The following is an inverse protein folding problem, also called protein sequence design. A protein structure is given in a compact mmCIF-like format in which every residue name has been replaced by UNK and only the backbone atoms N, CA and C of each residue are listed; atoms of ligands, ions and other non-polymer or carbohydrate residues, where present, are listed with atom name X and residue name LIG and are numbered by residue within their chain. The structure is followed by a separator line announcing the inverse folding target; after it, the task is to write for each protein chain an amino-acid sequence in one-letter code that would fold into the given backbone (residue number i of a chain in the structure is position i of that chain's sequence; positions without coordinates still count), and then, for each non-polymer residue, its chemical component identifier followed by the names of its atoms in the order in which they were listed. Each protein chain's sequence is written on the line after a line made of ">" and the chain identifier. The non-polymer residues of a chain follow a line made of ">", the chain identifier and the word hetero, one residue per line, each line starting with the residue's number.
data_IF_260566960492
#
_entry.id   IF_260566960492
#
_cell.length_a   1.000
_cell.length_b   1.000
_cell.length_c   1.000
_cell.angle_alpha   90.00
_cell.angle_beta   90.00
_cell.angle_gamma   90.00
#
_symmetry.space_group_name_H-M   'P 1'
#
loop_
_entity.id
_entity.type
_entity.pdbx_description
1 polymer ?
#
# COMPACT_ATOMS: atom_id res chain seq x y z
N UNK A 1 -3.08 -10.03 3.90
CA UNK A 1 -2.19 -10.22 5.15
C UNK A 1 -0.95 -8.96 4.60
N UNK A 2 -0.15 -8.11 5.18
CA UNK A 2 1.05 -7.41 5.69
C UNK A 2 1.62 -7.87 5.86
N UNK A 3 3.22 -8.11 5.23
CA UNK A 3 4.63 -8.22 5.65
C UNK A 3 5.80 -7.50 5.08
N UNK A 4 6.57 -7.33 6.20
CA UNK A 4 7.51 -6.04 6.19
C UNK A 4 8.96 -6.35 6.68
N UNK A 5 9.74 -6.39 5.58
CA UNK A 5 11.26 -6.67 6.09
C UNK A 5 11.77 -5.34 5.79
N UNK A 6 12.75 -5.22 7.06
CA UNK A 6 13.56 -3.70 7.47
C UNK A 6 14.88 -4.85 7.07
N UNK A 7 15.55 -3.78 6.29
CA UNK A 7 17.39 -3.73 6.36
C UNK A 7 18.29 -2.46 7.57
N UNK A 8 18.95 -3.16 7.84
CA UNK A 8 19.76 -2.19 8.59
C UNK A 8 19.67 -0.65 8.53
N UNK A 9 19.99 -0.40 6.76
CA UNK A 9 19.92 0.60 6.05
C UNK A 9 18.88 1.58 6.18
N UNK A 10 17.66 1.32 6.63
CA UNK A 10 16.34 2.43 6.88
C UNK A 10 15.49 1.42 5.13
N UNK A 11 15.93 0.71 4.89
CA UNK A 11 14.58 -0.16 3.82
C UNK A 11 13.70 -0.72 4.26
N UNK A 12 12.92 -0.71 3.38
CA UNK A 12 12.17 -2.01 3.91
C UNK A 12 10.90 -2.07 2.58
N UNK A 13 10.80 -3.73 2.86
CA UNK A 13 9.94 -4.13 1.69
C UNK A 13 8.64 -4.56 2.28
N UNK A 14 7.60 -3.84 1.76
CA UNK A 14 6.26 -4.01 1.86
C UNK A 14 5.30 -4.97 1.48
N UNK A 15 4.66 -5.99 1.76
CA UNK A 15 4.04 -6.83 0.34
C UNK A 15 2.80 -6.50 1.65
N UNK A 16 1.23 -6.58 0.73
CA UNK A 16 0.01 -6.50 1.08
C UNK A 16 -0.59 -7.39 0.33
N UNK A 17 -1.40 -8.36 0.70
CA UNK A 17 -2.51 -9.31 -0.28
C UNK A 17 -3.65 -9.27 0.55
N UNK A 18 -4.80 -9.07 -0.90
CA UNK A 18 -6.49 -9.23 -0.31
C UNK A 18 -6.33 -10.70 0.00
N UNK A 19 -7.69 -10.68 1.10
CA UNK A 19 -8.05 -11.87 1.50
C UNK A 19 -8.82 -13.16 0.85
N UNK A 20 -7.82 -14.28 0.57
CA UNK A 20 -8.55 -15.37 0.05
C UNK A 20 -7.48 -14.97 -1.63
N UNK A 21 -8.47 -15.42 -2.81
CA UNK A 21 -8.23 -14.78 -3.81
C UNK A 21 -8.64 -13.91 -4.03
N UNK A 22 -9.42 -12.56 -3.21
CA UNK A 22 -9.64 -11.42 -3.61
C UNK A 22 -8.92 -10.71 -4.49
N UNK A 23 -9.48 -9.48 -5.46
CA UNK A 23 -8.78 -8.66 -5.99
C UNK A 23 -8.60 -7.66 -5.04
N UNK A 24 -7.50 -6.43 -5.23
CA UNK A 24 -7.28 -5.38 -5.10
C UNK A 24 -7.35 -4.70 -5.84
N UNK A 25 -7.59 -4.76 -7.03
CA UNK A 25 -7.38 -4.19 -7.95
C UNK A 25 -8.12 -4.67 -9.81
N UNK A 26 -9.15 -3.94 -10.16
CA UNK A 26 -9.92 -4.25 -10.81
C UNK A 26 -9.36 -4.11 -12.00
N UNK A 27 -8.83 -3.04 -12.00
CA UNK A 27 -7.98 -2.73 -13.21
C UNK A 27 -7.40 -1.39 -13.28
N UNK A 28 -6.98 0.02 -14.12
CA UNK A 28 -5.68 0.57 -14.13
C UNK A 28 -6.53 1.91 -13.00
N UNK A 29 -7.41 2.42 -13.58
CA UNK A 29 -7.75 3.55 -12.26
C UNK A 29 -7.87 3.11 -10.77
N UNK A 30 -7.78 2.20 -10.42
CA UNK A 30 -7.77 1.30 -9.25
C UNK A 30 -5.97 1.32 -8.69
N UNK A 31 -5.49 0.72 -10.02
CA UNK A 31 -3.86 1.62 -9.24
C UNK A 31 -3.48 2.33 -9.25
N UNK A 32 -3.70 3.63 -10.18
CA UNK A 32 -3.39 5.02 -9.75
C UNK A 32 -4.08 5.67 -9.00
N UNK A 33 -5.25 5.34 -8.26
CA UNK A 33 -5.81 5.92 -7.19
C UNK A 33 -4.70 5.26 -6.26
N UNK A 34 -4.63 3.99 -6.00
CA UNK A 34 -3.47 3.18 -4.75
C UNK A 34 -2.00 4.63 -4.73
N UNK A 35 -1.93 4.20 -6.14
CA UNK A 35 -0.47 5.27 -6.25
C UNK A 35 -0.83 6.90 -5.99
N UNK A 36 -1.76 7.24 -6.40
CA UNK A 36 -1.85 8.39 -5.49
C UNK A 36 -2.06 8.78 -4.08
N UNK A 37 -2.51 7.47 -3.95
CA UNK A 37 -2.58 7.59 -2.08
C UNK A 37 -1.21 7.59 -1.12
N UNK A 38 -0.64 6.50 -2.37
CA UNK A 38 0.66 6.18 -1.44
C UNK A 38 1.39 7.41 -1.57
N UNK A 39 1.71 8.04 -3.00
CA UNK A 39 2.52 9.36 -3.04
C UNK A 39 2.10 10.52 -1.72
N UNK A 40 0.91 10.25 -1.32
CA UNK A 40 0.48 11.59 -0.54
C UNK A 40 0.57 11.24 0.66
N UNK A 41 0.71 9.83 1.66
CA UNK A 41 0.81 9.04 2.56
C UNK A 41 2.09 8.80 2.76
N UNK A 42 3.46 8.62 1.90
CA UNK A 42 4.45 8.67 1.96
C UNK A 42 5.31 10.09 2.02
N UNK A 43 5.00 11.24 1.33
CA UNK A 43 5.10 12.33 1.34
C UNK A 43 5.33 13.02 2.72
N UNK A 44 3.90 12.94 3.05
CA UNK A 44 2.89 13.55 4.69
C UNK A 44 4.16 12.88 5.76
N UNK A 45 4.55 11.53 6.08
CA UNK A 45 5.48 11.01 6.84
C UNK A 45 7.17 11.01 6.29
N UNK A 46 7.63 11.55 5.52
CA UNK A 46 8.94 11.51 5.11
C UNK A 46 9.54 10.43 4.73
N UNK A 47 8.72 9.26 3.91
CA UNK A 47 9.28 7.85 3.23
C UNK A 47 9.03 7.83 2.58
N UNK A 48 10.53 7.72 1.23
CA UNK A 48 10.70 7.72 -0.03
C UNK A 48 10.19 6.25 -0.79
N UNK A 49 9.50 6.53 -1.37
CA UNK A 49 9.05 5.43 -2.67
C UNK A 49 10.08 5.16 -3.12
N UNK A 50 10.86 3.62 -3.28
CA UNK A 50 11.95 3.06 -4.49
C UNK A 50 11.35 2.66 -5.32
N UNK A 51 10.34 1.77 -5.71
CA UNK A 51 9.85 0.88 -6.31
C UNK A 51 8.47 0.28 -5.64
N UNK A 52 8.18 0.03 -6.62
CA UNK A 52 6.36 -1.00 -6.80
C UNK A 52 5.95 -1.91 -7.69
N UNK A 53 5.44 -2.55 -7.59
CA UNK A 53 4.65 -3.78 -8.16
C UNK A 53 3.06 -4.14 -7.48
N UNK A 54 2.21 -3.53 -8.71
CA UNK A 54 1.10 -3.77 -8.58
C UNK A 54 0.38 -5.06 -9.15
N UNK A 55 0.14 -6.12 -8.76
CA UNK A 55 -0.24 -7.35 -8.63
C UNK A 55 -2.27 -6.90 -8.48
N UNK A 56 -3.09 -7.95 -9.57
CA UNK A 56 -4.64 -8.00 -9.00
C UNK A 56 -5.00 -7.99 -8.07
N UNK A 57 -4.27 -9.40 -6.77
CA UNK A 57 -4.53 -9.40 -5.86
C UNK A 57 -3.28 -9.18 -4.20
N UNK A 58 -2.37 -8.56 -4.71
CA UNK A 58 -1.29 -8.39 -3.96
C UNK A 58 -0.23 -7.52 -4.69
N UNK A 59 0.33 -6.13 -3.52
CA UNK A 59 1.61 -5.57 -4.04
C UNK A 59 2.63 -5.43 -2.91
N UNK A 60 3.31 -5.51 -3.93
CA UNK A 60 5.06 -5.38 -3.55
C UNK A 60 5.84 -3.52 -3.50
N UNK A 61 5.89 -3.08 -2.46
CA UNK A 61 6.65 -1.81 -2.58
C UNK A 61 8.05 -1.67 -1.63
N UNK A 62 8.71 -1.37 -2.01
CA UNK A 62 10.25 -1.19 -1.08
C UNK A 62 10.32 0.33 -1.42
N UNK A 63 10.74 0.51 0.10
CA UNK A 63 10.27 2.37 0.49
C UNK A 63 12.07 2.51 1.51
N UNK A 64 12.24 3.37 1.68
CA UNK A 64 13.06 3.87 2.60
C UNK A 64 12.77 5.25 3.73
N UNK A 65 12.80 4.55 5.07
CA UNK A 65 11.90 5.52 5.76
C UNK A 65 13.49 5.91 6.87
N UNK A 66 13.41 6.70 7.06
CA UNK A 66 14.63 6.92 8.29
C UNK A 66 14.15 7.93 9.46
N UNK A 67 12.60 8.17 9.15
CA UNK A 67 12.16 8.99 10.13
C UNK A 67 10.67 8.28 11.11
N UNK A 68 10.56 6.79 11.09
CA UNK A 68 10.11 6.47 11.47
C UNK A 68 8.63 6.59 11.34
N UNK A 69 8.45 6.61 9.99
CA UNK A 69 7.08 7.18 9.74
C UNK A 69 6.12 5.99 9.15
N UNK A 70 6.95 5.12 8.25
CA UNK A 70 6.44 4.10 7.14
C UNK A 70 5.60 3.59 8.05
N UNK A 71 4.82 3.26 9.32
CA UNK A 71 4.06 1.93 9.49
C UNK A 71 2.55 2.90 9.47
N UNK A 72 2.37 4.28 10.06
CA UNK A 72 1.70 5.38 9.87
C UNK A 72 1.59 5.55 8.47
N UNK A 73 2.28 5.83 7.78
CA UNK A 73 2.03 6.03 6.03
C UNK A 73 1.12 4.75 5.64
N UNK A 74 1.93 3.29 5.51
CA UNK A 74 1.05 2.23 5.24
C UNK A 74 -0.22 1.99 5.98
N UNK A 75 -0.64 2.56 6.69
CA UNK A 75 -1.74 1.93 7.75
C UNK A 75 -2.72 3.34 7.46
N UNK A 76 -1.96 4.02 6.68
CA UNK A 76 -3.02 5.04 6.30
C UNK A 76 -3.67 4.99 4.94
N UNK A 77 -2.69 4.83 3.94
CA UNK A 77 -2.70 4.43 2.99
C UNK A 77 -3.67 3.07 2.76
N UNK A 78 -3.21 1.88 3.24
CA UNK A 78 -4.21 0.44 3.42
C UNK A 78 -5.94 0.52 3.51
N UNK A 79 -5.63 1.25 4.41
CA UNK A 79 -7.51 1.45 5.43
C UNK A 79 -7.94 2.34 4.49
N UNK A 80 -7.55 3.98 4.06
CA UNK A 80 -8.18 4.52 3.06
C UNK A 80 -8.74 4.10 1.78
N UNK A 81 -7.37 3.12 0.99
CA UNK A 81 -7.30 2.47 -0.68
C UNK A 81 -8.46 1.61 -0.32
N UNK A 82 -8.77 0.55 1.01
CA UNK A 82 -9.45 -0.66 1.16
C UNK A 82 -11.23 -0.09 1.31
N UNK A 83 -10.78 1.15 2.10
CA UNK A 83 -12.67 1.71 2.40
C UNK A 83 -12.98 2.11 1.17
N UNK A 84 -11.82 2.75 -0.01
CA UNK A 84 -12.69 3.19 -0.98
C UNK A 84 -13.00 1.77 -2.12
N UNK A 85 -12.16 1.60 -2.30
CA UNK A 85 -12.43 0.02 -3.18
C UNK A 85 -13.72 -0.32 -2.64
N UNK A 86 -13.85 -0.75 -1.39
CA UNK A 86 -14.94 -1.70 -1.07
C UNK A 86 -16.43 -0.77 -1.07
N UNK A 87 -16.11 0.41 -1.43
CA UNK A 87 -17.25 1.73 -1.58
C UNK A 87 -18.07 1.47 -2.80
N UNK A 88 -16.85 1.42 -3.63
CA UNK A 88 -16.91 1.89 -5.20
C UNK A 88 -17.46 0.38 -5.83
N UNK A 89 -16.90 -0.86 -5.36
CA UNK A 89 -17.37 -2.14 -5.59
C UNK A 89 -18.17 -2.84 -5.19
N UNK A 90 -18.95 -2.12 -4.20
CA UNK A 90 -20.03 -3.23 -3.10
C UNK A 90 -19.63 -3.53 -2.38
N UNK A 91 -18.67 -3.95 -2.22
CA UNK A 91 -17.86 -5.30 -1.03
C UNK A 91 -17.59 -4.83 0.38
N UNK A 92 -18.10 -5.80 1.33
CA UNK A 92 -17.61 -5.53 2.36
C UNK A 92 -17.22 -6.06 3.38
N UNK A 93 -16.11 -5.99 4.39
CA UNK A 93 -14.95 -6.12 4.90
C UNK A 93 -13.78 -5.65 4.77
N UNK A 94 -12.85 -6.31 4.62
CA UNK A 94 -10.93 -5.68 4.29
C UNK A 94 -10.02 -6.99 3.34
#
# INVERSE_FOLDING_TARGET
>A
MQRVWRSASGLYHVSARGTGKQLIFENDDDRWEFLNLMRDCCRDKGVTILAWCLMGNHVHLVLADYEDGMSAAMQRLLLTYARRFNKRTGRTGH
#
